data_IF_029055336456
#
_entry.id   IF_029055336456
#
_cell.length_a   1.000
_cell.length_b   1.000
_cell.length_c   1.000
_cell.angle_alpha   90.00
_cell.angle_beta   90.00
_cell.angle_gamma   90.00
#
_symmetry.space_group_name_H-M   'P 1'
#
loop_
_entity.id
_entity.type
_entity.pdbx_description
1 polymer ?
#
# COMPACT_ATOMS: atom_id res chain seq x y z
N UNK A 1 -21.59 18.99 -4.35
CA UNK A 1 -21.96 20.49 -5.40
C UNK A 1 -20.66 20.19 -6.12
N UNK A 2 -19.13 20.08 -5.95
CA UNK A 2 -18.27 20.07 -6.51
C UNK A 2 -17.88 18.73 -7.27
N UNK A 3 -18.19 17.66 -6.54
CA UNK A 3 -18.68 16.26 -6.54
C UNK A 3 -19.42 15.69 -8.11
N UNK A 4 -20.35 16.27 -8.13
CA UNK A 4 -21.74 16.31 -9.16
C UNK A 4 -21.31 16.94 -10.29
N UNK A 5 -20.76 18.22 -10.16
CA UNK A 5 -20.13 19.23 -11.20
C UNK A 5 -19.23 18.52 -11.96
N UNK A 6 -18.19 17.36 -11.38
CA UNK A 6 -16.91 16.64 -12.19
C UNK A 6 -18.06 15.58 -12.45
N UNK A 7 -18.54 14.75 -12.23
CA UNK A 7 -19.43 14.08 -12.67
C UNK A 7 -20.17 14.26 -14.05
N UNK A 8 -20.43 15.10 -13.80
CA UNK A 8 -21.20 15.94 -14.94
C UNK A 8 -20.51 16.01 -16.01
N UNK A 9 -19.67 16.92 -16.37
CA UNK A 9 -18.40 17.17 -16.91
C UNK A 9 -17.60 16.09 -17.65
N UNK A 10 -17.59 15.00 -16.70
CA UNK A 10 -17.35 13.95 -16.99
C UNK A 10 -17.87 13.02 -18.50
N UNK A 11 -19.63 13.20 -18.01
CA UNK A 11 -20.33 12.52 -19.21
C UNK A 11 -20.45 12.92 -20.14
N UNK A 12 -20.58 14.53 -19.92
CA UNK A 12 -20.51 15.71 -21.46
C UNK A 12 -19.47 15.53 -22.20
N UNK A 13 -17.76 14.90 -21.15
CA UNK A 13 -17.02 14.72 -22.50
C UNK A 13 -17.33 13.08 -22.61
N UNK A 14 -17.47 12.31 -22.35
CA UNK A 14 -17.79 10.47 -23.04
C UNK A 14 -19.13 10.88 -23.95
N UNK A 15 -20.39 11.73 -24.09
CA UNK A 15 -20.49 11.82 -24.98
C UNK A 15 -20.37 12.83 -26.22
N UNK A 16 -19.27 13.35 -26.26
CA UNK A 16 -18.96 14.48 -26.96
C UNK A 16 -17.92 13.36 -28.19
N UNK A 17 -17.47 12.78 -27.74
CA UNK A 17 -16.30 11.72 -28.35
C UNK A 17 -17.04 10.33 -28.71
N UNK A 18 -18.03 10.33 -28.18
CA UNK A 18 -18.62 9.19 -29.12
C UNK A 18 -18.00 7.68 -28.72
N UNK A 19 -17.94 7.86 -27.38
CA UNK A 19 -17.62 6.63 -26.55
C UNK A 19 -18.80 5.91 -26.60
N UNK A 20 -18.59 4.55 -27.29
CA UNK A 20 -19.35 2.99 -27.25
C UNK A 20 -20.18 3.13 -26.17
N UNK A 21 -21.46 2.67 -26.29
CA UNK A 21 -22.66 2.13 -25.08
C UNK A 21 -21.45 1.58 -24.16
N UNK A 22 -20.65 0.72 -24.41
CA UNK A 22 -19.87 -0.10 -23.49
C UNK A 22 -18.83 0.35 -22.50
N UNK A 23 -18.61 1.76 -22.70
CA UNK A 23 -17.57 2.40 -22.21
C UNK A 23 -18.28 2.34 -20.94
N UNK A 24 -16.59 2.57 -19.96
CA UNK A 24 -17.39 2.62 -18.52
C UNK A 24 -16.83 3.65 -17.63
N UNK A 25 -17.66 4.18 -16.87
CA UNK A 25 -17.40 5.34 -16.26
C UNK A 25 -15.81 5.25 -15.48
N UNK A 26 -15.36 6.36 -14.87
CA UNK A 26 -14.26 6.95 -14.26
C UNK A 26 -14.61 5.62 -12.66
N UNK A 27 -15.83 5.92 -12.36
CA UNK A 27 -15.83 5.41 -11.08
C UNK A 27 -16.02 3.96 -10.99
N UNK A 28 -16.36 3.72 -11.92
CA UNK A 28 -16.68 1.62 -11.96
C UNK A 28 -15.25 1.51 -11.92
N UNK A 29 -14.80 1.99 -13.00
CA UNK A 29 -13.16 1.71 -13.12
C UNK A 29 -11.94 1.43 -11.90
N UNK A 30 -12.74 2.78 -10.89
CA UNK A 30 -11.53 3.02 -10.01
C UNK A 30 -12.13 2.09 -9.05
N UNK A 31 -13.23 1.58 -9.12
CA UNK A 31 -13.96 0.36 -8.29
C UNK A 31 -13.24 -0.92 -8.79
N UNK A 32 -13.58 -0.98 -9.93
CA UNK A 32 -12.68 -2.37 -10.24
C UNK A 32 -10.75 -2.48 -9.82
N UNK A 33 -10.76 -1.02 -10.41
CA UNK A 33 -8.75 -0.94 -9.83
C UNK A 33 -8.82 -1.50 -8.28
N UNK A 34 -9.83 -0.96 -7.49
CA UNK A 34 -9.82 -0.86 -5.85
C UNK A 34 -10.07 -2.51 -5.97
N UNK A 35 -10.81 -3.29 -6.55
CA UNK A 35 -11.25 -4.94 -5.63
C UNK A 35 -10.02 -5.69 -6.69
N UNK A 36 -9.14 -5.23 -7.57
CA UNK A 36 -8.47 -5.94 -8.29
C UNK A 36 -6.73 -5.92 -7.54
N UNK A 37 -6.70 -4.62 -7.12
CA UNK A 37 -5.48 -4.60 -5.90
C UNK A 37 -6.02 -5.13 -4.73
N UNK A 38 -6.87 -4.99 -4.01
CA UNK A 38 -7.61 -5.75 -3.18
C UNK A 38 -7.40 -7.49 -3.09
N UNK A 39 -7.69 -8.14 -4.30
CA UNK A 39 -7.21 -9.44 -4.50
C UNK A 39 -5.94 -10.24 -4.33
N UNK A 40 -4.96 -9.04 -5.36
CA UNK A 40 -3.75 -9.32 -5.09
C UNK A 40 -2.71 -8.43 -3.56
N UNK A 41 -3.92 -8.17 -2.46
CA UNK A 41 -2.98 -8.13 -1.23
C UNK A 41 -2.60 -9.44 -0.34
N UNK A 42 -1.31 -8.91 0.51
CA UNK A 42 -0.80 -10.59 1.14
C UNK A 42 -2.43 -10.64 2.23
N UNK A 43 -3.17 -9.91 2.51
CA UNK A 43 -4.36 -10.98 3.50
C UNK A 43 -5.00 -11.59 2.79
N UNK A 44 -5.48 -10.92 1.31
CA UNK A 44 -6.43 -11.77 0.48
C UNK A 44 -5.49 -13.20 -0.31
N UNK A 45 -4.44 -13.06 -0.48
CA UNK A 45 -3.62 -13.93 -0.65
C UNK A 45 -3.54 -15.16 0.29
N UNK A 46 -3.46 -14.79 1.26
CA UNK A 46 -3.57 -15.67 2.26
C UNK A 46 -4.89 -16.37 3.05
N UNK A 47 -5.62 -15.87 2.74
CA UNK A 47 -7.29 -16.37 2.71
C UNK A 47 -7.63 -17.63 1.66
N UNK A 48 -6.96 -17.16 0.05
CA UNK A 48 -7.26 -17.82 -0.96
C UNK A 48 -6.05 -19.12 -0.82
N UNK A 49 -5.44 -19.39 0.04
CA UNK A 49 -4.02 -20.17 0.03
C UNK A 49 -4.86 -21.28 0.88
N UNK A 50 -5.66 -20.97 2.18
CA UNK A 50 -6.19 -21.32 3.22
C UNK A 50 -7.32 -21.57 2.91
N UNK A 51 -8.09 -21.33 1.83
CA UNK A 51 -9.65 -21.60 1.36
C UNK A 51 -9.12 -22.92 0.18
N UNK A 52 -8.30 -22.72 -0.78
CA UNK A 52 -8.08 -23.71 -1.55
C UNK A 52 -7.50 -25.12 -0.67
N UNK A 53 -6.61 -25.09 0.47
CA UNK A 53 -6.07 -25.99 1.35
C UNK A 53 -7.50 -26.19 2.14
N UNK A 54 -7.90 -25.94 2.79
CA UNK A 54 -9.16 -26.44 3.32
C UNK A 54 -9.98 -26.97 2.21
N UNK A 55 -10.67 -26.73 1.32
CA UNK A 55 -11.17 -27.73 -0.15
C UNK A 55 -10.36 -28.88 -0.16
N UNK A 56 -9.29 -28.87 -0.56
CA UNK A 56 -8.80 -30.29 -0.47
C UNK A 56 -8.62 -30.94 0.62
N UNK A 57 -8.41 -30.56 1.82
CA UNK A 57 -8.46 -31.01 2.57
C UNK A 57 -9.70 -31.85 3.54
N UNK A 58 -11.00 -31.28 2.77
CA UNK A 58 -12.59 -31.72 3.06
C UNK A 58 -12.83 -32.74 2.19
N UNK A 59 -12.70 -32.29 0.61
CA UNK A 59 -12.70 -33.26 -0.18
C UNK A 59 -12.02 -34.67 0.16
N UNK A 60 -10.45 -34.70 0.53
CA UNK A 60 -9.97 -35.75 0.96
C UNK A 60 -10.49 -36.67 2.01
N UNK A 61 -11.20 -35.81 3.22
CA UNK A 61 -11.85 -36.46 4.45
C UNK A 61 -13.05 -37.04 3.30
N UNK A 62 -13.93 -36.59 3.23
CA UNK A 62 -15.09 -36.68 2.52
C UNK A 62 -14.99 -38.16 1.53
N UNK A 63 -13.65 -38.41 1.38
CA UNK A 63 -13.48 -39.38 0.31
C UNK A 63 -14.10 -39.23 -1.38
N UNK A 64 -13.87 -38.17 -1.54
CA UNK A 64 -14.28 -37.67 -3.25
C UNK A 64 -13.33 -38.08 -4.15
N UNK A 65 -13.84 -37.89 -5.04
CA UNK A 65 -13.14 -38.46 -6.35
C UNK A 65 -12.69 -36.91 -6.97
N UNK A 66 -11.36 -36.84 -7.41
CA UNK A 66 -11.14 -35.78 -8.28
C UNK A 66 -11.88 -35.93 -9.93
N UNK A 67 -11.72 -34.79 -10.49
CA UNK A 67 -12.23 -35.02 -12.11
C UNK A 67 -11.34 -34.72 -12.58
N UNK A 68 -11.06 -35.63 -14.05
CA UNK A 68 -10.68 -36.15 -15.08
C UNK A 68 -9.53 -34.64 -15.76
N UNK A 69 -8.57 -34.08 -15.97
CA UNK A 69 -7.72 -32.89 -16.52
C UNK A 69 -8.42 -32.93 -17.99
N UNK A 70 -8.45 -33.63 -18.48
CA UNK A 70 -9.30 -33.78 -19.90
C UNK A 70 -10.62 -33.32 -19.99
N UNK A 71 -11.33 -33.32 -18.92
CA UNK A 71 -12.78 -32.88 -19.01
C UNK A 71 -12.65 -30.92 -18.44
N UNK A 72 -12.22 -31.15 -17.18
CA UNK A 72 -11.67 -30.11 -16.92
C UNK A 72 -11.28 -29.11 -17.90
N UNK A 73 -10.76 -29.62 -18.84
CA UNK A 73 -9.83 -28.22 -19.93
C UNK A 73 -10.04 -28.45 -20.92
N UNK A 74 -11.65 -29.46 -21.25
CA UNK A 74 -12.63 -29.23 -21.93
C UNK A 74 -13.40 -28.03 -21.77
N UNK A 75 -13.90 -28.10 -20.35
CA UNK A 75 -14.82 -27.42 -19.92
C UNK A 75 -14.37 -25.79 -19.92
N UNK A 76 -13.17 -25.64 -19.34
CA UNK A 76 -12.86 -24.27 -18.61
C UNK A 76 -11.52 -23.78 -19.64
N UNK A 77 -11.18 -23.97 -20.62
CA UNK A 77 -9.99 -23.37 -21.18
C UNK A 77 -10.51 -22.31 -22.33
N UNK A 78 -12.03 -21.43 -22.00
CA UNK A 78 -12.33 -20.82 -22.95
C UNK A 78 -12.14 -19.84 -21.92
N UNK A 79 -12.06 -20.13 -20.40
CA UNK A 79 -12.14 -18.91 -18.71
C UNK A 79 -10.60 -18.77 -19.11
N UNK A 80 -9.59 -19.97 -19.90
CA UNK A 80 -8.25 -19.40 -19.49
C UNK A 80 -7.73 -20.18 -18.35
N UNK A 81 -8.46 -21.60 -18.28
CA UNK A 81 -7.70 -22.02 -17.58
C UNK A 81 -7.56 -23.24 -17.79
N UNK A 82 -6.23 -24.16 -17.24
CA UNK A 82 -5.54 -25.15 -17.69
C UNK A 82 -4.86 -26.08 -16.14
N UNK A 83 -5.67 -27.25 -16.24
CA UNK A 83 -5.03 -28.16 -15.15
C UNK A 83 -4.45 -29.34 -15.44
N UNK A 84 -3.10 -29.28 -15.04
CA UNK A 84 -2.17 -30.49 -15.71
C UNK A 84 -2.29 -31.94 -14.87
N UNK A 85 -3.01 -31.73 -13.82
CA UNK A 85 -3.38 -32.97 -12.86
C UNK A 85 -4.64 -33.09 -12.37
N UNK A 86 -5.66 -33.93 -12.23
CA UNK A 86 -6.38 -34.03 -12.44
C UNK A 86 -6.97 -33.28 -10.70
N UNK A 87 -8.54 -32.52 -10.41
CA UNK A 87 -7.97 -31.74 -9.00
C UNK A 87 -9.72 -31.79 -8.50
N UNK A 88 -9.83 -31.73 -7.48
CA UNK A 88 -10.97 -31.78 -6.38
C UNK A 88 -12.09 -31.02 -6.77
N UNK A 89 -13.29 -31.07 -7.19
CA UNK A 89 -14.36 -30.43 -7.98
C UNK A 89 -14.26 -28.57 -6.91
N UNK A 90 -14.16 -29.11 -5.91
CA UNK A 90 -14.42 -27.80 -4.83
C UNK A 90 -12.98 -27.13 -4.89
N UNK A 91 -12.17 -27.32 -5.54
CA UNK A 91 -10.80 -26.68 -5.59
C UNK A 91 -11.08 -26.17 -7.35
N UNK A 92 -11.64 -26.35 -8.10
CA UNK A 92 -11.73 -26.24 -9.25
C UNK A 92 -12.92 -24.74 -9.18
N UNK A 93 -13.90 -25.14 -8.27
CA UNK A 93 -15.01 -24.10 -8.60
C UNK A 93 -14.41 -22.71 -7.78
N UNK A 94 -13.33 -22.79 -6.67
CA UNK A 94 -12.59 -21.98 -6.41
C UNK A 94 -11.71 -20.76 -7.25
N UNK A 95 -11.04 -22.00 -8.37
CA UNK A 95 -10.46 -21.32 -8.94
C UNK A 95 -10.97 -20.54 -10.38
N UNK A 96 -12.40 -21.12 -10.67
CA UNK A 96 -13.52 -20.69 -11.48
C UNK A 96 -13.93 -18.94 -11.09
N UNK A 97 -14.23 -19.40 -9.69
CA UNK A 97 -15.07 -18.10 -9.22
C UNK A 97 -14.11 -16.89 -9.53
N UNK A 98 -12.40 -17.14 -8.60
CA UNK A 98 -11.64 -16.12 -8.53
C UNK A 98 -11.16 -15.98 -10.62
N UNK A 99 -11.40 -16.63 -11.40
CA UNK A 99 -11.04 -16.28 -12.68
C UNK A 99 -12.21 -15.40 -13.45
N UNK A 100 -13.12 -16.20 -13.54
CA UNK A 100 -14.79 -15.17 -13.57
C UNK A 100 -14.50 -13.56 -13.28
N UNK A 101 -14.37 -13.90 -12.05
CA UNK A 101 -14.24 -11.70 -10.89
C UNK A 101 -13.27 -11.56 -11.93
N UNK A 102 -12.08 -12.12 -11.83
CA UNK A 102 -10.65 -11.52 -12.38
C UNK A 102 -11.18 -10.97 -13.71
N UNK A 103 -11.73 -11.94 -14.62
CA UNK A 103 -11.78 -11.43 -16.15
C UNK A 103 -13.24 -10.27 -16.01
N UNK A 104 -13.80 -9.90 -15.78
CA UNK A 104 -15.23 -9.13 -15.16
C UNK A 104 -13.80 -7.91 -14.49
N UNK A 105 -13.49 -7.61 -13.74
CA UNK A 105 -12.53 -6.58 -13.26
C UNK A 105 -11.98 -6.51 -14.30
N UNK A 106 -11.21 -6.55 -15.08
CA UNK A 106 -10.39 -6.28 -16.15
C UNK A 106 -10.82 -5.91 -17.49
N UNK A 107 -12.52 -6.70 -17.62
CA UNK A 107 -13.10 -6.31 -18.76
C UNK A 107 -13.28 -4.68 -18.25
N UNK A 108 -13.89 -4.22 -17.22
CA UNK A 108 -14.33 -2.31 -16.65
C UNK A 108 -13.07 -2.06 -16.97
N UNK A 109 -11.83 -2.15 -16.74
CA UNK A 109 -10.97 -1.51 -16.62
C UNK A 109 -10.16 -1.23 -18.10
N UNK A 110 -10.51 -2.23 -18.61
CA UNK A 110 -10.08 -2.03 -20.52
C UNK A 110 -11.27 -1.12 -20.40
N UNK A 111 -12.07 -1.02 -20.22
CA UNK A 111 -13.62 -0.27 -21.31
C UNK A 111 -13.77 0.87 -20.57
N UNK A 112 -12.44 1.26 -19.23
CA UNK A 112 -12.68 2.41 -18.86
C UNK A 112 -11.95 3.48 -19.19
N UNK A 113 -12.12 4.87 -19.02
CA UNK A 113 -11.33 6.38 -19.44
C UNK A 113 -10.06 5.89 -19.34
N UNK A 114 -9.11 5.89 -20.76
CA UNK A 114 -7.77 6.12 -20.83
C UNK A 114 -7.14 7.33 -19.55
N UNK A 115 -5.98 6.16 -18.88
CA UNK A 115 -5.15 7.21 -17.91
C UNK A 115 -3.72 7.86 -18.93
N UNK A 116 -3.26 8.97 -18.46
CA UNK A 116 -1.95 9.42 -18.43
C UNK A 116 -1.19 9.68 -18.01
N UNK A 117 0.43 9.58 -18.19
CA UNK A 117 1.49 10.64 -17.04
C UNK A 117 1.77 11.55 -17.42
N UNK A 118 1.49 12.05 -18.90
CA UNK A 118 1.58 13.36 -18.92
C UNK A 118 1.05 14.42 -18.58
N UNK A 119 1.24 15.37 -17.51
CA UNK A 119 0.88 16.17 -16.27
C UNK A 119 0.09 17.10 -17.32
N UNK A 120 0.86 17.50 -18.69
CA UNK A 120 -0.59 18.24 -19.93
C UNK A 120 -1.51 17.95 -20.39
N UNK A 121 -2.06 16.37 -20.02
CA UNK A 121 -3.05 15.86 -20.74
C UNK A 121 -4.20 15.64 -20.35
N UNK A 122 -5.49 15.66 -20.28
CA UNK A 122 -6.53 15.65 -20.16
C UNK A 122 -6.82 14.31 -18.86
N UNK A 123 -5.77 13.21 -19.75
CA UNK A 123 -5.93 11.84 -18.91
C UNK A 123 -5.25 11.54 -17.74
N UNK A 124 -4.42 12.77 -17.63
CA UNK A 124 -3.19 13.27 -16.37
C UNK A 124 -3.78 12.69 -15.00
N UNK A 125 -5.14 13.38 -14.63
CA UNK A 125 -5.96 13.12 -13.60
C UNK A 125 -6.67 11.92 -13.62
N UNK A 126 -7.29 11.18 -14.68
CA UNK A 126 -7.19 9.69 -14.76
C UNK A 126 -6.37 8.86 -14.27
N UNK A 127 -5.09 8.75 -14.61
CA UNK A 127 -3.87 8.22 -14.79
C UNK A 127 -3.25 8.17 -12.81
N UNK A 128 -3.80 9.22 -12.20
CA UNK A 128 -2.91 9.63 -11.23
C UNK A 128 -4.68 9.33 -10.02
N UNK A 129 -5.50 9.39 -10.64
CA UNK A 129 -6.45 8.62 -10.24
C UNK A 129 -6.80 7.14 -9.83
N UNK A 130 -6.10 6.51 -10.63
CA UNK A 130 -6.28 5.15 -10.88
C UNK A 130 -5.05 4.78 -10.21
N UNK A 131 -3.50 4.84 -9.99
CA UNK A 131 -2.68 4.61 -9.57
C UNK A 131 -3.25 4.92 -7.99
N UNK A 132 -3.64 6.47 -7.77
CA UNK A 132 -3.97 6.36 -6.32
C UNK A 132 -5.04 5.26 -5.26
N UNK A 133 -5.73 5.35 -6.60
CA UNK A 133 -6.79 3.79 -6.35
C UNK A 133 -6.07 2.56 -5.52
N UNK A 134 -5.02 2.13 -6.40
CA UNK A 134 -4.02 0.94 -6.33
C UNK A 134 -3.16 1.09 -4.87
N UNK A 135 -2.51 2.10 -4.63
CA UNK A 135 -1.86 2.76 -3.37
C UNK A 135 -3.13 2.67 -2.42
N UNK A 136 -4.08 3.36 -2.24
CA UNK A 136 -4.89 3.78 -1.30
C UNK A 136 -5.22 2.39 -0.77
N UNK A 137 -5.99 1.38 -1.54
CA UNK A 137 -5.78 -0.29 -1.21
C UNK A 137 -4.99 -1.01 -0.68
N UNK A 138 -3.81 -0.94 -0.88
CA UNK A 138 -2.66 -1.26 -0.05
C UNK A 138 -2.37 -1.28 1.01
N UNK A 139 -2.94 0.53 1.09
CA UNK A 139 -2.69 0.88 2.71
C UNK A 139 -3.78 0.37 3.52
N UNK A 140 -4.50 -0.15 3.31
CA UNK A 140 -5.59 -0.78 3.74
C UNK A 140 -5.43 -2.47 4.37
N UNK A 141 -4.48 -2.99 3.94
CA UNK A 141 -3.63 -4.14 4.36
C UNK A 141 -2.66 -4.12 5.83
N UNK A 142 -3.03 -4.73 6.48
CA UNK A 142 -2.55 -4.60 7.68
C UNK A 142 -1.54 -5.13 7.61
N UNK A 143 -0.88 -6.25 6.71
CA UNK A 143 0.65 -7.25 6.44
C UNK A 143 1.05 -6.40 5.48
N UNK A 144 0.83 -5.46 4.76
CA UNK A 144 1.69 -4.27 3.57
C UNK A 144 1.85 -3.16 4.81
N UNK A 145 1.06 -2.80 5.74
CA UNK A 145 1.17 -1.88 6.76
C UNK A 145 2.64 -2.19 7.18
N UNK A 146 2.08 -3.36 8.22
CA UNK A 146 3.16 -3.82 8.84
C UNK A 146 4.75 -4.32 8.01
N UNK A 147 4.27 -4.97 7.15
CA UNK A 147 5.76 -4.96 5.87
C UNK A 147 6.65 -3.89 5.89
N UNK A 148 5.54 -2.64 5.80
CA UNK A 148 6.76 -1.38 5.66
C UNK A 148 7.60 -0.84 6.67
N UNK A 149 7.04 -1.53 8.07
CA UNK A 149 8.46 -1.16 9.19
C UNK A 149 9.08 -2.54 9.27
N UNK A 150 9.26 -3.15 8.75
CA UNK A 150 10.65 -4.06 8.76
C UNK A 150 11.77 -3.39 9.21
N UNK A 151 12.85 -3.65 9.93
CA UNK A 151 13.66 -2.82 10.33
C UNK A 151 14.86 -3.09 9.68
N UNK A 152 15.26 -2.48 8.60
CA UNK A 152 16.75 -2.83 7.87
C UNK A 152 17.52 -1.85 8.00
N UNK A 153 17.07 -0.75 8.04
CA UNK A 153 18.09 0.81 8.42
C UNK A 153 17.96 1.09 9.62
N UNK A 154 19.40 0.44 10.01
CA UNK A 154 19.88 0.72 11.80
C UNK A 154 20.36 2.35 11.81
N UNK A 155 19.42 2.41 13.74
CA UNK A 155 19.56 3.65 13.69
C UNK A 155 20.46 4.55 13.24
N UNK A 156 21.96 3.67 13.52
CA UNK A 156 23.44 4.92 12.94
C UNK A 156 23.21 5.24 11.62
N UNK A 157 23.02 4.44 10.63
CA UNK A 157 23.25 4.54 9.14
C UNK A 157 21.61 6.28 9.38
N UNK A 158 20.71 5.51 10.19
CA UNK A 158 19.71 7.11 9.79
C UNK A 158 20.03 8.36 10.56
N UNK A 159 20.91 8.11 11.13
CA UNK A 159 21.19 9.49 11.79
C UNK A 159 22.13 10.05 10.93
N UNK A 160 23.46 9.04 10.76
CA UNK A 160 24.69 9.78 9.72
C UNK A 160 23.66 10.51 9.00
N UNK A 161 22.63 9.82 7.88
CA UNK A 161 22.03 10.58 6.70
C UNK A 161 20.91 11.86 7.51
N UNK A 162 20.33 11.67 8.01
CA UNK A 162 20.01 12.76 8.91
C UNK A 162 20.88 13.98 9.06
N UNK A 163 21.90 13.58 9.74
CA UNK A 163 22.97 14.92 9.99
C UNK A 163 23.61 15.18 8.63
N UNK A 164 23.65 14.28 7.33
CA UNK A 164 23.90 14.79 5.94
C UNK A 164 22.94 15.12 5.59
N UNK A 165 22.11 15.64 5.53
CA UNK A 165 20.68 15.88 4.51
C UNK A 165 19.74 16.46 5.18
N UNK A 166 18.58 15.42 6.10
CA UNK A 166 17.50 16.15 6.61
C UNK A 166 16.83 15.22 6.95
N UNK A 167 16.32 15.36 8.90
CA UNK A 167 15.07 14.71 9.07
C UNK A 167 14.33 13.86 8.13
N UNK A 168 13.63 14.79 7.13
CA UNK A 168 12.48 14.62 6.34
C UNK A 168 13.42 13.61 5.21
N UNK A 169 14.54 13.49 4.51
CA UNK A 169 15.33 12.63 3.79
C UNK A 169 15.59 11.24 4.24
N UNK A 170 16.03 11.57 5.28
CA UNK A 170 16.64 10.20 6.20
C UNK A 170 15.12 9.33 6.54
N UNK A 171 13.99 9.94 6.70
CA UNK A 171 12.87 9.03 6.71
C UNK A 171 12.31 8.62 5.57
N UNK A 172 12.39 9.31 4.39
CA UNK A 172 12.00 8.92 2.95
C UNK A 172 12.44 7.86 2.81
N UNK A 173 14.38 7.84 2.31
CA UNK A 173 14.78 7.06 2.26
C UNK A 173 15.00 5.89 3.06
N UNK A 174 14.56 5.86 4.10
CA UNK A 174 14.43 4.47 5.85
C UNK A 174 13.19 4.05 4.86
N UNK A 175 12.03 4.53 5.09
CA UNK A 175 10.69 4.42 4.69
C UNK A 175 10.58 3.43 3.43
N UNK A 176 11.21 4.37 2.38
CA UNK A 176 11.32 3.52 1.02
C UNK A 176 12.29 2.24 0.88
N UNK A 177 13.28 1.55 1.61
CA UNK A 177 13.92 0.65 1.59
C UNK A 177 13.08 -0.23 2.66
N UNK A 178 12.67 0.18 3.45
CA UNK A 178 11.65 -0.62 4.51
C UNK A 178 10.87 -1.38 3.62
N UNK A 179 10.15 -0.32 3.26
CA UNK A 179 8.57 -0.65 2.18
C UNK A 179 9.07 -1.43 1.38
N UNK A 180 9.90 -1.43 0.68
CA UNK A 180 10.76 -2.19 -0.73
C UNK A 180 10.94 -3.74 -0.15
N UNK A 181 11.80 -4.09 1.04
CA UNK A 181 12.21 -4.67 1.77
C UNK A 181 10.97 -5.81 1.93
N UNK A 182 9.84 -4.82 2.63
CA UNK A 182 8.86 -5.66 3.88
C UNK A 182 8.09 -6.05 2.49
N UNK A 183 8.15 -5.68 1.06
CA UNK A 183 6.87 -5.86 -0.12
C UNK A 183 7.58 -7.27 -0.51
N UNK A 184 8.95 -7.31 -0.56
CA UNK A 184 10.06 -8.05 -1.40
C UNK A 184 9.52 -9.81 -0.83
N UNK A 185 9.66 -9.00 0.85
CA UNK A 185 9.38 -10.35 1.53
C UNK A 185 8.07 -11.18 1.74
N UNK A 186 7.33 -10.32 1.44
CA UNK A 186 5.70 -10.79 0.98
C UNK A 186 5.10 -11.10 -0.21
N UNK A 187 5.93 -10.86 -1.38
CA UNK A 187 5.71 -10.99 -2.60
C UNK A 187 5.22 -12.47 -2.86
N UNK A 188 6.68 -13.43 -2.51
CA UNK A 188 6.37 -14.67 -2.91
C UNK A 188 4.76 -15.67 -2.34
N UNK A 189 4.37 -14.75 -1.25
CA UNK A 189 3.37 -15.38 -0.88
C UNK A 189 1.77 -14.95 -1.76
N UNK A 190 2.38 -13.79 -2.50
CA UNK A 190 1.15 -13.17 -3.33
C UNK A 190 1.40 -13.91 -4.98
N UNK A 191 2.29 -14.07 -5.38
CA UNK A 191 2.52 -14.36 -6.39
C UNK A 191 2.66 -15.97 -6.37
N UNK A 192 2.38 -16.75 -5.23
CA UNK A 192 2.14 -18.26 -5.23
C UNK A 192 0.22 -18.56 -4.83
N UNK A 193 0.22 -17.67 -4.20
CA UNK A 193 -1.66 -17.80 -4.31
C UNK A 193 -2.08 -17.05 -5.79
N UNK A 194 -1.85 -16.12 -6.44
CA UNK A 194 -2.30 -15.98 -7.92
C UNK A 194 -1.91 -16.89 -8.92
N UNK A 195 -0.85 -17.93 -8.54
CA UNK A 195 -0.31 -18.69 -9.63
C UNK A 195 -1.14 -20.08 -9.07
N UNK A 196 -1.25 -20.11 -8.18
CA UNK A 196 -2.47 -21.59 -7.87
C UNK A 196 -3.81 -21.23 -8.22
N UNK A 197 -4.53 -20.34 -8.47
CA UNK A 197 -5.74 -19.78 -8.89
C UNK A 197 -5.85 -19.14 -10.71
N UNK A 198 -4.28 -19.30 -10.94
CA UNK A 198 -4.18 -19.37 -12.74
C UNK A 198 -4.12 -17.70 -12.82
N UNK A 199 -4.45 -17.08 -11.86
CA UNK A 199 -4.56 -15.48 -12.41
C UNK A 199 -3.46 -14.83 -13.14
N UNK A 200 -3.90 -13.91 -13.99
CA UNK A 200 -2.81 -13.23 -15.07
C UNK A 200 -1.82 -12.01 -14.15
N UNK A 201 -1.08 -12.74 -13.25
CA UNK A 201 0.04 -12.32 -12.10
C UNK A 201 1.18 -12.69 -12.95
N UNK A 202 2.03 -11.69 -13.37
CA UNK A 202 3.33 -11.71 -13.77
C UNK A 202 4.55 -10.80 -13.10
N UNK A 203 5.76 -11.25 -13.53
CA UNK A 203 6.84 -10.49 -12.94
C UNK A 203 6.69 -8.89 -12.71
N UNK A 204 5.82 -8.76 -13.81
CA UNK A 204 5.66 -6.67 -13.90
C UNK A 204 4.98 -6.51 -12.60
N UNK A 205 3.86 -7.23 -12.38
CA UNK A 205 2.82 -7.04 -11.44
C UNK A 205 3.98 -7.24 -9.70
N UNK A 206 4.29 -7.97 -9.61
CA UNK A 206 5.08 -8.52 -8.78
C UNK A 206 6.38 -7.26 -8.38
N UNK A 207 7.23 -6.45 -9.30
CA UNK A 207 7.81 -5.42 -9.67
C UNK A 207 7.23 -4.02 -9.05
N UNK A 208 5.52 -3.89 -9.82
CA UNK A 208 4.48 -3.10 -8.89
C UNK A 208 4.37 -3.08 -7.60
N UNK A 209 4.03 -4.32 -6.98
CA UNK A 209 4.03 -4.62 -5.61
C UNK A 209 5.20 -3.87 -4.96
N UNK A 210 6.17 -4.38 -5.14
CA UNK A 210 7.11 -3.54 -4.57
C UNK A 210 7.66 -2.30 -4.43
N UNK A 211 7.24 -1.94 -5.68
CA UNK A 211 7.47 -0.67 -6.12
C UNK A 211 6.16 0.26 -5.00
N UNK A 212 5.16 -0.22 -4.95
CA UNK A 212 3.80 0.40 -3.93
C UNK A 212 4.70 0.03 -2.65
N UNK A 213 5.04 -1.15 -2.20
CA UNK A 213 5.01 -1.28 -0.84
C UNK A 213 6.80 0.03 -0.80
N UNK A 214 7.62 0.46 -1.35
CA UNK A 214 8.27 1.18 -1.30
C UNK A 214 8.01 3.02 -1.08
N UNK A 215 6.57 3.08 -2.26
CA UNK A 215 6.52 4.59 -1.86
C UNK A 215 5.37 4.57 -0.68
N UNK A 216 4.56 3.79 -0.40
CA UNK A 216 4.00 3.59 0.82
C UNK A 216 5.01 3.47 2.43
N UNK A 217 5.98 2.82 1.65
CA UNK A 217 6.84 2.88 3.28
C UNK A 217 7.29 4.35 3.36
N UNK A 218 8.03 4.60 2.42
CA UNK A 218 8.79 6.43 2.09
C UNK A 218 7.61 7.64 2.73
N UNK A 219 5.84 7.51 2.14
CA UNK A 219 5.15 8.41 2.47
C UNK A 219 4.73 8.09 4.03
N UNK A 220 4.26 6.65 4.83
CA UNK A 220 4.60 6.46 5.91
C UNK A 220 5.07 6.52 7.05
N UNK A 221 6.35 6.64 6.80
CA UNK A 221 7.64 7.26 7.57
C UNK A 221 7.82 8.86 7.24
N UNK A 222 7.57 9.28 6.63
CA UNK A 222 7.42 10.66 6.51
C UNK A 222 6.00 11.04 6.58
N UNK A 223 5.10 10.81 6.76
CA UNK A 223 3.88 11.17 7.41
C UNK A 223 4.02 11.14 8.86
N UNK A 224 4.08 9.83 10.02
CA UNK A 224 3.97 9.30 10.59
C UNK A 224 5.13 10.28 11.63
N UNK A 225 6.39 10.06 10.84
CA UNK A 225 7.60 11.37 11.18
C UNK A 225 6.87 12.84 11.49
N UNK A 226 6.11 12.94 10.38
CA UNK A 226 5.59 14.80 10.48
C UNK A 226 4.71 14.72 11.60
N UNK A 227 3.71 13.87 11.70
CA UNK A 227 2.90 14.04 13.25
C UNK A 227 3.73 13.85 14.56
N UNK A 228 4.80 13.01 14.63
CA UNK A 228 5.37 13.14 15.88
C UNK A 228 6.06 14.51 16.13
N UNK A 229 6.76 14.99 15.13
CA UNK A 229 7.41 16.47 14.76
C UNK A 229 6.44 17.58 15.54
N UNK A 230 5.14 17.71 14.87
CA UNK A 230 4.30 18.64 15.11
C UNK A 230 3.81 18.49 16.86
N UNK A 231 4.01 17.40 17.26
CA UNK A 231 3.61 16.80 18.90
C UNK A 231 4.75 16.90 19.43
N UNK A 232 5.86 17.10 19.11
CA UNK A 232 7.48 17.28 20.13
C UNK A 232 7.32 18.20 19.93
N UNK A 233 7.58 19.50 18.49
CA UNK A 233 7.30 20.90 18.56
C UNK A 233 6.62 21.27 19.48
N UNK A 234 5.28 21.23 19.55
CA UNK A 234 4.03 21.67 20.32
C UNK A 234 4.46 21.39 21.84
N UNK A 235 4.81 20.10 22.24
CA UNK A 235 5.10 19.66 24.15
C UNK A 235 6.28 20.85 24.23
N UNK A 236 6.87 21.12 23.55
CA UNK A 236 8.32 21.84 23.86
C UNK A 236 8.16 23.38 24.05
N UNK A 237 7.01 24.02 22.76
CA UNK A 237 6.54 25.23 23.35
C UNK A 237 5.47 25.79 24.49
N UNK A 238 4.68 24.52 24.91
CA UNK A 238 3.90 24.25 26.09
C UNK A 238 4.93 24.34 27.11
N UNK A 239 5.95 23.42 27.23
CA UNK A 239 6.94 23.60 28.45
C UNK A 239 7.42 24.77 28.44
N UNK A 240 8.12 25.29 27.33
CA UNK A 240 8.38 27.02 27.41
C UNK A 240 7.43 27.75 28.19
N UNK A 241 6.28 27.68 27.37
CA UNK A 241 5.07 29.11 27.87
C UNK A 241 5.11 29.07 29.62
N UNK A 242 5.11 27.56 29.82
CA UNK A 242 4.64 27.10 31.36
C UNK A 242 6.11 27.49 31.73
N UNK A 243 6.95 27.34 31.65
CA UNK A 243 8.35 28.02 32.66
C UNK A 243 8.43 29.38 32.60
N UNK A 244 8.35 29.99 31.41
CA UNK A 244 7.97 32.00 31.64
C UNK A 244 6.94 32.08 32.61
N UNK A 245 5.77 31.82 32.74
CA UNK A 245 4.17 31.92 33.64
C UNK A 245 4.99 31.94 34.83
N UNK A 246 5.53 30.92 35.05
CA UNK A 246 6.38 30.79 36.78
C UNK A 246 7.29 31.33 37.09
N UNK A 247 8.05 32.13 35.68
CA UNK A 247 9.20 33.06 35.81
C UNK A 247 8.42 34.47 36.38
N UNK A 248 7.41 34.56 35.85
CA UNK A 248 6.65 35.97 35.48
C UNK A 248 6.24 36.13 37.31
N UNK A 249 5.49 34.97 37.60
CA UNK A 249 5.05 35.08 38.92
C UNK A 249 6.07 34.57 40.30
N UNK A 250 6.98 34.11 39.76
CA UNK A 250 8.11 33.82 40.84
C UNK A 250 9.06 35.30 40.91
N UNK A 251 8.95 36.09 39.99
CA UNK A 251 10.36 37.52 39.79
C UNK A 251 11.85 36.64 39.95
N UNK A 252 12.38 35.42 39.41
CA UNK A 252 13.28 34.97 39.05
C UNK A 252 13.75 35.39 37.93
N UNK A 253 14.49 36.46 38.13
CA UNK A 253 15.48 36.64 36.89
C UNK A 253 16.73 35.43 36.19
N UNK A 254 16.37 34.93 35.31
CA UNK A 254 17.53 34.02 34.82
C UNK A 254 18.21 35.05 33.75
N UNK A 255 19.97 35.15 34.19
CA UNK A 255 20.74 35.92 33.15
C UNK A 255 21.33 35.01 32.35
N UNK A 256 20.73 33.83 32.09
CA UNK A 256 20.56 32.89 30.49
C UNK A 256 19.71 32.93 30.24
N UNK A 257 18.65 33.61 29.33
CA UNK A 257 17.65 33.03 28.26
C UNK A 257 18.76 32.09 27.31
N UNK A 258 18.34 30.99 27.47
CA UNK A 258 18.53 29.70 26.51
C UNK A 258 18.02 30.58 24.91
N UNK A 259 18.93 30.28 23.71
CA UNK A 259 18.28 31.09 22.75
C UNK A 259 17.08 30.19 22.40
N UNK A 260 16.08 30.73 21.43
CA UNK A 260 14.60 30.46 21.11
C UNK A 260 14.94 28.98 20.08
N UNK A 261 15.14 28.24 20.18
CA UNK A 261 15.50 27.46 18.89
C UNK A 261 14.57 26.88 18.09
N UNK A 262 15.05 26.78 17.06
CA UNK A 262 14.02 26.72 15.64
C UNK A 262 13.47 25.23 16.07
N UNK A 263 12.37 24.85 14.66
CA UNK A 263 11.64 23.80 15.22
C UNK A 263 12.81 22.44 14.71
N UNK A 264 13.76 22.70 13.89
CA UNK A 264 14.34 21.57 13.60
C UNK A 264 15.46 21.48 14.46
N UNK A 265 16.29 22.48 15.46
CA UNK A 265 16.93 22.29 16.33
C UNK A 265 16.52 21.19 17.54
N UNK A 266 14.96 21.79 17.87
CA UNK A 266 14.13 21.04 18.87
C UNK A 266 13.93 19.18 18.24
N UNK A 267 13.53 19.22 17.68
CA UNK A 267 13.47 17.74 16.62
C UNK A 267 14.80 17.36 16.82
N UNK A 268 16.01 17.58 16.44
CA UNK A 268 18.03 17.09 16.72
C UNK A 268 18.31 16.64 17.61
N UNK A 269 17.42 17.64 19.20
CA UNK A 269 17.45 17.74 20.35
C UNK A 269 17.08 16.46 20.76
N UNK A 270 15.73 16.24 20.68
CA UNK A 270 15.21 15.28 20.92
C UNK A 270 15.53 13.78 20.10
N UNK A 271 15.53 13.73 19.18
CA UNK A 271 16.16 13.00 18.74
C UNK A 271 17.52 12.48 18.69
N UNK A 272 18.24 13.17 19.07
CA UNK A 272 20.05 12.53 19.80
C UNK A 272 19.80 12.25 21.10
N UNK A 273 18.67 12.99 21.94
CA UNK A 273 18.38 12.48 22.87
C UNK A 273 17.65 10.65 23.29
N UNK A 274 16.68 10.84 22.23
CA UNK A 274 16.72 9.18 22.08
C UNK A 274 17.69 8.12 21.78
N UNK A 275 18.19 8.56 20.81
CA UNK A 275 19.63 7.54 20.47
C UNK A 275 20.56 7.45 21.34
N UNK A 276 21.00 8.51 22.09
CA UNK A 276 21.83 8.21 23.31
C UNK A 276 21.45 7.43 24.26
N UNK A 277 19.85 7.59 24.40
CA UNK A 277 18.95 6.84 25.28
C UNK A 277 19.27 5.11 25.17
N UNK A 278 18.96 5.14 24.00
CA UNK A 278 19.11 3.39 23.49
C UNK A 278 20.22 3.20 23.27
N UNK A 279 21.54 3.58 23.26
CA UNK A 279 22.79 3.22 22.91
C UNK A 279 23.25 2.91 24.62
N UNK A 280 22.85 3.60 25.46
CA UNK A 280 23.34 3.30 27.34
C UNK A 280 22.79 2.00 27.45
N UNK A 281 21.03 1.55 26.46
CA UNK A 281 20.29 0.56 27.19
C UNK A 281 21.13 -0.70 26.27
N UNK A 282 21.85 -0.52 25.28
CA UNK A 282 22.54 -1.89 24.27
C UNK A 282 24.26 -2.21 25.38
N UNK A 283 25.11 -1.04 26.27
CA UNK A 283 26.08 -1.29 27.02
C UNK A 283 25.60 -1.32 28.35
N UNK A 284 24.41 -2.25 28.71
CA UNK A 284 23.47 -2.36 30.00
C UNK A 284 23.64 -4.12 29.38
#
# INVERSE_FOLDING_TARGET
MAQLAFKLKLDETAQENGYDRYSKSLLETLGAIAADNWEYNPLEATKTHMSISAAEMESIKGGDTRVDRIELNKKYNELGLYFKEDEFQSVVDIMVSKKEEERERQSIIQRGPAGSWNPFSAGFYVGAAKFGTGLAVSMLDPINIGASFIPVFGQARFAALAARTSLRTARLARGVTEGAVGAALVEPLVYSAAKRVQADYGAADSLLNIAFGSILGGGLHVGIGKLRDIKTVNKYKNFRKKVEEVRKKTGIKSDEVEPELTNEQILFREYYKETSDFMLKLEK
#
